data_IF_133196474432
#
_entry.id   IF_133196474432
#
_cell.length_a   1.000
_cell.length_b   1.000
_cell.length_c   1.000
_cell.angle_alpha   90.00
_cell.angle_beta   90.00
_cell.angle_gamma   90.00
#
_symmetry.space_group_name_H-M   'P 1'
#
loop_
_entity.id
_entity.type
_entity.pdbx_description
1 polymer ?
#
# COMPACT_ATOMS: atom_id res chain seq x y z
N UNK A 1 34.68 -39.56 -58.57
CA UNK A 1 35.20 -39.13 -57.51
C UNK A 1 34.38 -38.18 -56.82
N UNK A 2 33.34 -38.67 -56.02
CA UNK A 2 32.37 -36.92 -55.38
C UNK A 2 32.47 -36.99 -54.01
N UNK A 3 32.94 -36.36 -53.71
CA UNK A 3 33.37 -35.98 -52.11
C UNK A 3 32.25 -34.67 -51.52
N UNK A 4 31.63 -36.10 -50.97
CA UNK A 4 30.59 -35.16 -50.35
C UNK A 4 31.01 -34.35 -48.40
N UNK A 5 31.01 -32.92 -48.68
CA UNK A 5 31.03 -32.71 -47.27
C UNK A 5 29.54 -32.71 -46.17
N UNK A 6 29.78 -33.09 -45.30
CA UNK A 6 28.30 -33.18 -44.33
C UNK A 6 29.12 -32.42 -43.36
N UNK A 7 28.43 -31.05 -43.50
CA UNK A 7 27.83 -30.24 -42.90
C UNK A 7 27.03 -30.21 -41.18
N UNK A 8 27.63 -30.45 -40.24
CA UNK A 8 27.63 -31.07 -38.83
C UNK A 8 26.90 -29.12 -38.48
N UNK A 9 25.55 -29.35 -38.06
CA UNK A 9 25.01 -28.28 -37.20
C UNK A 9 24.88 -28.54 -35.99
N UNK A 10 25.65 -27.43 -35.15
CA UNK A 10 25.65 -27.35 -33.75
C UNK A 10 24.58 -26.60 -33.28
N UNK A 11 23.48 -27.92 -32.92
CA UNK A 11 22.20 -26.97 -32.40
C UNK A 11 22.38 -26.53 -30.76
N UNK A 12 22.87 -25.40 -30.66
CA UNK A 12 23.18 -24.63 -29.33
C UNK A 12 21.73 -24.97 -28.36
N UNK A 13 21.14 -26.01 -27.76
CA UNK A 13 20.25 -25.65 -26.81
C UNK A 13 20.37 -24.77 -25.58
N UNK A 14 20.23 -23.29 -26.10
CA UNK A 14 19.62 -22.74 -24.69
C UNK A 14 18.69 -22.79 -23.54
N UNK A 15 18.74 -23.31 -22.54
CA UNK A 15 18.15 -23.51 -21.76
C UNK A 15 17.75 -22.32 -20.53
N UNK A 16 16.96 -21.60 -20.85
CA UNK A 16 16.64 -20.44 -20.16
C UNK A 16 15.92 -21.10 -18.63
N UNK A 17 16.80 -21.22 -17.91
CA UNK A 17 16.22 -21.69 -16.22
C UNK A 17 15.74 -20.42 -15.94
N UNK A 18 14.62 -19.99 -15.81
CA UNK A 18 13.34 -19.52 -15.47
C UNK A 18 13.43 -19.93 -13.89
N UNK A 19 14.07 -18.94 -13.08
CA UNK A 19 14.70 -19.44 -11.90
C UNK A 19 13.29 -18.39 -10.85
N UNK A 20 12.04 -19.42 -10.55
CA UNK A 20 10.86 -18.79 -10.03
C UNK A 20 11.36 -17.35 -8.89
N UNK A 21 11.03 -15.86 -9.49
CA UNK A 21 11.36 -15.24 -8.67
C UNK A 21 9.81 -15.59 -7.89
N UNK A 22 10.68 -15.98 -6.40
CA UNK A 22 9.30 -16.05 -5.15
C UNK A 22 9.09 -14.05 -4.95
N UNK A 23 8.37 -13.55 -5.06
CA UNK A 23 7.76 -12.14 -4.75
C UNK A 23 7.47 -12.40 -3.04
N UNK A 24 8.87 -12.19 -2.40
CA UNK A 24 8.53 -12.61 -1.65
C UNK A 24 8.21 -11.07 -1.32
N UNK A 25 6.99 -10.83 -0.52
CA UNK A 25 6.35 -9.27 0.17
C UNK A 25 7.72 -8.64 1.16
N UNK A 26 7.88 -7.46 0.16
CA UNK A 26 8.66 -6.88 0.96
C UNK A 26 8.81 -6.43 1.98
N UNK A 27 9.18 -6.79 3.31
CA UNK A 27 9.39 -6.17 4.79
C UNK A 27 10.33 -5.03 5.18
N UNK A 28 9.65 -4.22 5.34
CA UNK A 28 9.77 -2.78 6.12
C UNK A 28 9.46 -3.00 7.56
N UNK A 29 9.70 -1.99 7.92
CA UNK A 29 9.99 -1.18 9.17
C UNK A 29 9.44 0.39 9.82
N UNK A 30 8.31 -0.71 10.66
CA UNK A 30 7.43 0.75 10.12
C UNK A 30 6.83 1.10 12.14
N UNK A 31 7.48 2.60 12.36
CA UNK A 31 6.61 2.97 13.52
C UNK A 31 5.39 4.16 13.20
N UNK A 32 4.93 4.41 14.09
CA UNK A 32 4.11 5.37 13.89
C UNK A 32 4.51 6.96 14.85
N UNK A 33 4.84 7.86 14.11
CA UNK A 33 5.28 8.66 14.79
C UNK A 33 4.76 10.15 15.25
N UNK A 34 3.36 9.88 15.19
CA UNK A 34 2.10 11.01 15.76
C UNK A 34 0.95 10.58 14.52
N UNK A 35 0.14 11.72 14.88
CA UNK A 35 -1.10 12.29 14.18
C UNK A 35 -0.69 13.25 13.61
N UNK A 36 -1.49 13.76 12.48
CA UNK A 36 -1.56 14.54 11.22
C UNK A 36 -3.03 14.85 11.78
N UNK A 37 -3.66 15.64 10.74
CA UNK A 37 -5.04 16.30 10.23
C UNK A 37 -6.04 15.39 11.35
N UNK A 38 -6.65 15.43 12.17
CA UNK A 38 -7.28 14.18 12.25
C UNK A 38 -8.72 15.41 13.42
N UNK A 39 -9.81 14.38 13.41
CA UNK A 39 -10.82 14.46 14.90
C UNK A 39 -10.72 13.63 15.90
N UNK A 40 -11.16 13.88 16.96
CA UNK A 40 -11.44 12.88 18.01
C UNK A 40 -13.02 12.26 18.26
N UNK A 41 -12.99 11.02 17.83
CA UNK A 41 -14.60 10.25 17.72
C UNK A 41 -14.51 8.97 18.73
N UNK A 42 -15.75 8.95 19.07
CA UNK A 42 -15.88 7.64 19.84
C UNK A 42 -16.65 6.70 18.78
N UNK A 43 -16.20 5.71 18.78
CA UNK A 43 -16.24 4.14 18.24
C UNK A 43 -16.47 3.14 19.01
N UNK A 44 -17.32 1.91 18.50
CA UNK A 44 -17.63 0.53 18.84
C UNK A 44 -16.73 -0.30 17.76
N UNK A 45 -15.87 -1.28 17.96
CA UNK A 45 -15.47 -2.52 17.29
C UNK A 45 -15.49 -3.44 17.57
N UNK A 46 -15.43 -4.41 17.20
CA UNK A 46 -16.21 -5.80 18.03
C UNK A 46 -14.73 -6.76 18.73
N UNK A 47 -13.55 -6.42 18.16
CA UNK A 47 -12.30 -6.96 19.12
C UNK A 47 -12.31 -5.92 20.04
N UNK A 48 -11.73 -4.48 19.73
CA UNK A 48 -11.23 -3.85 20.96
C UNK A 48 -12.44 -3.19 21.88
N UNK A 49 -14.12 -3.35 21.83
CA UNK A 49 -15.25 -3.17 22.70
C UNK A 49 -15.85 -1.67 22.01
N UNK A 50 -16.71 -1.43 23.00
CA UNK A 50 -17.37 0.01 22.98
C UNK A 50 -17.24 1.10 23.81
N UNK A 51 -17.53 2.26 23.17
CA UNK A 51 -17.02 3.73 23.40
C UNK A 51 -15.69 3.80 23.73
N UNK A 52 -14.84 3.55 22.67
CA UNK A 52 -13.31 3.77 22.23
C UNK A 52 -13.37 5.20 21.74
N UNK A 53 -12.52 6.13 22.65
CA UNK A 53 -11.93 7.31 22.35
C UNK A 53 -10.68 7.22 21.78
N UNK A 54 -11.22 8.14 20.22
CA UNK A 54 -9.81 7.92 18.80
C UNK A 54 -9.70 8.79 18.17
N UNK A 55 -8.30 8.88 17.72
CA UNK A 55 -7.84 9.50 16.52
C UNK A 55 -8.85 9.18 15.32
N UNK A 56 -9.36 10.10 14.25
CA UNK A 56 -9.79 9.55 13.27
C UNK A 56 -9.20 10.71 12.31
N UNK A 57 -7.83 10.45 11.32
CA UNK A 57 -7.52 11.01 10.23
C UNK A 57 -6.76 10.44 9.54
N UNK A 58 -5.08 11.34 9.38
CA UNK A 58 -4.15 11.05 9.39
C UNK A 58 -3.00 10.63 9.84
N UNK A 59 -2.49 9.67 9.85
CA UNK A 59 -1.66 8.94 10.80
C UNK A 59 0.16 9.26 10.05
N UNK A 60 1.07 9.71 10.91
CA UNK A 60 2.40 9.91 11.17
C UNK A 60 2.91 8.66 10.77
N UNK A 61 3.26 7.99 9.67
CA UNK A 61 4.56 6.94 9.71
C UNK A 61 5.81 7.47 9.24
N UNK A 62 6.72 6.68 10.48
CA UNK A 62 7.84 6.24 9.74
C UNK A 62 8.18 4.65 8.91
N UNK A 63 8.11 4.68 7.42
CA UNK A 63 8.75 3.53 6.98
C UNK A 63 9.95 3.22 6.87
N UNK A 64 10.57 2.87 7.16
CA UNK A 64 11.91 2.23 6.00
C UNK A 64 12.72 3.63 6.90
N UNK A 65 12.92 4.73 7.80
CA UNK A 65 13.08 5.59 8.00
C UNK A 65 12.50 7.35 6.80
N UNK A 66 11.81 6.28 6.12
CA UNK A 66 10.96 7.59 4.85
C UNK A 66 9.64 7.80 5.90
N UNK A 67 9.76 9.42 6.12
CA UNK A 67 8.01 9.78 6.35
C UNK A 67 7.27 9.82 5.57
N UNK A 68 6.18 9.32 6.07
CA UNK A 68 5.07 9.17 5.32
C UNK A 68 3.88 9.22 5.87
N UNK A 69 2.67 9.41 5.61
CA UNK A 69 1.27 10.18 5.87
C UNK A 69 0.67 8.64 5.30
N UNK A 70 -0.41 8.32 6.29
CA UNK A 70 -1.78 7.03 5.87
C UNK A 70 -2.48 7.22 6.60
N UNK A 71 -3.49 6.07 6.16
CA UNK A 71 -4.80 5.55 7.43
C UNK A 71 -4.34 4.50 7.83
N UNK A 72 -5.43 4.03 8.81
CA UNK A 72 -5.75 2.89 9.24
C UNK A 72 -6.73 2.36 9.04
N UNK A 73 -6.55 0.82 8.38
CA UNK A 73 -7.36 0.06 7.75
C UNK A 73 -7.75 -1.03 8.60
N UNK A 74 -7.64 -0.87 10.30
CA UNK A 74 -7.72 -2.25 11.14
C UNK A 74 -8.42 -1.33 12.17
N UNK A 75 -9.65 -0.99 12.12
CA UNK A 75 -10.02 -0.74 13.12
C UNK A 75 -10.28 -1.75 14.32
N UNK A 76 -9.29 -2.95 14.68
CA UNK A 76 -9.53 -4.17 15.78
C UNK A 76 -8.31 -4.20 16.37
N UNK A 77 -7.52 -3.31 15.85
CA UNK A 77 -6.25 -3.68 16.55
C UNK A 77 -5.40 -2.44 17.50
N UNK A 78 -5.00 -1.72 18.14
CA UNK A 78 -4.14 -0.55 18.72
C UNK A 78 -3.02 -0.58 17.91
N UNK A 79 -2.48 0.59 17.75
CA UNK A 79 -0.81 1.18 17.06
C UNK A 79 0.02 0.29 18.35
N UNK A 80 0.79 0.01 17.97
CA UNK A 80 2.22 -0.29 19.38
C UNK A 80 2.94 1.30 19.47
N UNK A 81 2.52 1.95 18.42
CA UNK A 81 4.00 3.35 18.63
C UNK A 81 5.46 3.15 18.33
N UNK A 82 5.71 1.81 18.07
CA UNK A 82 6.95 1.30 18.13
C UNK A 82 7.39 0.55 17.14
N UNK A 83 8.70 0.62 16.72
CA UNK A 83 9.35 0.48 15.19
C UNK A 83 8.75 -1.26 15.43
N UNK A 84 7.97 -1.93 14.06
CA UNK A 84 7.93 -3.05 14.38
C UNK A 84 7.98 -3.35 12.53
N UNK A 85 9.00 -4.65 12.44
CA UNK A 85 8.65 -5.22 10.96
C UNK A 85 7.04 -5.62 10.78
N UNK A 86 7.03 -5.09 9.33
CA UNK A 86 5.28 -5.26 8.28
C UNK A 86 5.88 -5.65 7.04
N UNK A 87 4.68 -5.95 6.68
CA UNK A 87 5.21 -6.25 5.09
C UNK A 87 4.30 -5.60 4.25
N UNK A 88 4.82 -5.56 2.71
CA UNK A 88 3.71 -4.24 2.16
C UNK A 88 3.42 -5.38 1.03
N UNK A 89 1.53 -4.98 0.86
CA UNK A 89 1.30 -5.85 0.40
C UNK A 89 0.20 -5.46 -0.28
N UNK A 90 -0.51 -5.85 -1.53
CA UNK A 90 -1.99 -5.56 -2.44
C UNK A 90 -2.75 -4.55 -1.23
N UNK A 91 -3.43 -3.92 -1.50
CA UNK A 91 -4.59 -3.16 -0.57
C UNK A 91 -5.54 -4.27 -0.88
N UNK A 92 -6.04 -4.76 -1.60
CA UNK A 92 -7.11 -5.53 -1.85
C UNK A 92 -6.69 -6.96 -0.84
N UNK A 93 -5.37 -7.44 -0.31
CA UNK A 93 -5.01 -8.28 0.48
C UNK A 93 -5.04 -8.53 1.84
N UNK A 94 -4.91 -7.16 2.51
CA UNK A 94 -5.50 -6.81 3.72
C UNK A 94 -6.53 -6.13 4.11
N UNK A 95 -6.86 -5.94 5.46
CA UNK A 95 -5.99 -6.28 6.78
C UNK A 95 -5.42 -7.75 6.86
N UNK A 96 -5.09 -8.03 7.52
CA UNK A 96 -4.36 -9.33 7.46
C UNK A 96 -4.66 -9.91 8.76
N UNK A 97 -4.71 -9.09 10.22
CA UNK A 97 -5.86 -9.36 11.19
C UNK A 97 -6.80 -9.23 11.78
N UNK A 98 -7.91 -9.68 10.72
CA UNK A 98 -9.43 -9.81 11.40
C UNK A 98 -9.58 -10.27 12.43
N UNK A 99 -10.75 -10.43 12.85
CA UNK A 99 -11.17 -10.78 14.02
C UNK A 99 -10.77 -11.93 14.14
N UNK A 100 -10.58 -12.94 15.64
CA UNK A 100 -11.13 -14.20 15.42
C UNK A 100 -9.88 -14.81 14.98
N UNK A 101 -8.83 -14.30 14.16
CA UNK A 101 -7.30 -15.09 13.71
C UNK A 101 -7.24 -15.80 12.49
N UNK A 102 -8.85 -15.22 11.85
CA UNK A 102 -9.57 -15.47 10.46
C UNK A 102 -9.16 -14.30 9.02
N UNK A 103 -7.83 -14.45 8.26
CA UNK A 103 -7.43 -13.43 7.59
C UNK A 103 -8.86 -13.30 6.84
N UNK A 104 -9.60 -12.67 6.66
CA UNK A 104 -10.81 -12.33 5.50
C UNK A 104 -10.08 -10.71 5.01
N UNK A 105 -9.36 -10.56 3.80
CA UNK A 105 -9.19 -9.53 3.04
C UNK A 105 -10.20 -8.60 2.69
N UNK A 106 -9.82 -7.49 2.54
CA UNK A 106 -11.29 -6.66 1.93
C UNK A 106 -11.68 -6.96 0.92
N UNK A 107 -10.82 -7.45 -0.30
CA UNK A 107 -11.04 -7.74 -2.00
C UNK A 107 -10.44 -6.76 -2.38
N UNK A 108 -10.84 -6.69 -4.24
CA UNK A 108 -10.75 -5.54 -4.98
C UNK A 108 -11.50 -4.74 -5.27
N UNK A 109 -13.19 -4.91 -4.84
CA UNK A 109 -13.91 -3.97 -4.59
C UNK A 109 -13.77 -2.70 -3.40
N UNK A 110 -13.56 -3.11 -2.53
CA UNK A 110 -12.78 -2.20 -1.61
C UNK A 110 -11.69 -1.40 -1.13
N UNK A 111 -10.75 -2.30 -2.43
CA UNK A 111 -9.73 -1.79 -1.85
C UNK A 111 -9.71 -0.70 -3.12
N UNK A 112 -10.59 -0.62 -4.34
CA UNK A 112 -10.84 0.18 -5.24
C UNK A 112 -11.53 1.86 -4.85
N UNK A 113 -12.38 1.41 -3.87
CA UNK A 113 -12.96 2.31 -3.36
C UNK A 113 -12.51 3.26 -2.40
N UNK A 114 -11.18 2.61 -1.23
CA UNK A 114 -10.76 3.28 -0.99
C UNK A 114 -9.55 4.30 -1.51
N UNK A 115 -8.67 3.59 -2.64
CA UNK A 115 -8.37 4.09 -3.65
C UNK A 115 -8.39 5.29 -4.44
N UNK A 116 -9.75 4.94 -4.89
CA UNK A 116 -10.50 6.41 -5.51
C UNK A 116 -11.14 7.47 -4.07
N UNK A 117 -11.17 6.89 -3.11
CA UNK A 117 -11.51 8.46 -1.96
C UNK A 117 -10.09 9.29 -1.66
N UNK A 118 -9.20 8.06 -1.59
CA UNK A 118 -7.77 8.87 -1.69
C UNK A 118 -7.60 9.54 -2.43
N UNK A 119 -7.42 9.41 -3.91
CA UNK A 119 -7.54 9.99 -5.29
C UNK A 119 -8.43 11.67 -5.14
N UNK A 120 -9.58 11.08 -4.72
CA UNK A 120 -10.46 12.44 -4.54
C UNK A 120 -10.16 13.29 -3.37
N UNK A 121 -10.14 12.68 -2.35
CA UNK A 121 -9.89 13.67 -0.94
C UNK A 121 -8.62 13.59 -0.52
N UNK A 122 -8.16 13.21 -0.66
CA UNK A 122 -6.46 13.38 -0.22
C UNK A 122 -5.61 14.86 -0.53
N UNK A 123 -5.20 15.13 0.23
CA UNK A 123 -3.92 16.43 -0.27
C UNK A 123 -3.21 16.31 0.89
N UNK A 124 -2.00 16.97 0.45
CA UNK A 124 -1.09 17.30 1.52
C UNK A 124 -1.54 18.37 2.91
N UNK A 125 -2.35 18.86 2.54
CA UNK A 125 -2.95 20.26 3.24
C UNK A 125 -4.27 19.27 3.40
N UNK A 126 -4.58 18.47 3.95
CA UNK A 126 -5.96 18.41 4.12
C UNK A 126 -6.49 18.72 5.26
N UNK A 127 -7.52 19.08 5.13
CA UNK A 127 -8.21 19.87 6.46
C UNK A 127 -8.69 18.37 7.72
N UNK A 128 -8.59 18.57 8.88
CA UNK A 128 -9.09 18.02 10.00
C UNK A 128 -10.52 17.36 9.49
N UNK A 129 -11.58 18.12 9.05
CA UNK A 129 -12.70 17.58 9.07
C UNK A 129 -12.99 16.21 7.73
N UNK A 130 -12.05 16.68 6.75
CA UNK A 130 -11.66 15.83 5.43
C UNK A 130 -11.22 14.76 6.02
N UNK A 131 -10.12 14.95 6.11
CA UNK A 131 -8.99 13.76 7.25
C UNK A 131 -10.41 12.49 7.98
N UNK A 132 -10.56 13.12 9.14
CA UNK A 132 -11.43 12.42 10.03
C UNK A 132 -12.63 11.85 8.98
N UNK A 133 -13.27 12.18 8.20
CA UNK A 133 -14.47 11.38 7.40
C UNK A 133 -14.02 10.65 6.66
N UNK A 134 -12.70 11.00 6.02
CA UNK A 134 -11.82 9.81 5.06
C UNK A 134 -11.60 8.35 5.77
N UNK A 135 -10.90 8.92 7.65
CA UNK A 135 -10.88 7.57 7.91
C UNK A 135 -11.83 7.30 8.40
N UNK A 136 -12.94 7.52 8.87
CA UNK A 136 -14.14 6.75 9.33
C UNK A 136 -14.67 5.81 7.79
N UNK A 137 -14.88 6.48 7.19
CA UNK A 137 -15.10 5.78 5.48
C UNK A 137 -14.28 5.03 5.47
N UNK A 138 -13.03 4.97 5.65
CA UNK A 138 -12.01 3.71 5.35
C UNK A 138 -12.46 2.54 6.47
N UNK A 139 -12.68 2.84 7.42
CA UNK A 139 -13.33 2.10 8.27
C UNK A 139 -14.42 0.90 8.50
N UNK A 140 -15.58 2.13 7.77
CA UNK A 140 -16.69 1.44 7.51
C UNK A 140 -16.76 0.58 6.14
N UNK A 141 -15.79 0.77 5.23
CA UNK A 141 -15.81 0.14 4.30
C UNK A 141 -14.90 -0.97 4.15
N UNK A 142 -14.20 -1.11 5.10
CA UNK A 142 -13.03 -1.83 5.58
C UNK A 142 -14.10 -3.36 6.81
N UNK A 143 -14.39 -2.37 7.48
CA UNK A 143 -15.17 -3.59 8.42
C UNK A 143 -16.39 -4.48 7.57
N UNK A 144 -17.50 -3.33 6.96
CA UNK A 144 -18.55 -4.01 6.00
C UNK A 144 -17.86 -5.25 4.97
N UNK A 145 -16.39 -5.71 4.46
CA UNK A 145 -15.85 -6.42 3.66
C UNK A 145 -15.65 -7.47 4.79
N UNK A 146 -14.67 -6.84 5.99
CA UNK A 146 -14.44 -8.24 6.47
C UNK A 146 -15.03 -8.63 7.52
N UNK A 147 -16.12 -7.97 8.58
CA UNK A 147 -16.48 -8.30 9.88
C UNK A 147 -18.03 -8.04 9.90
N UNK A 148 -18.67 -8.00 8.55
CA UNK A 148 -19.72 -7.63 8.16
C UNK A 148 -20.61 -6.67 8.72
N UNK A 149 -19.74 -5.43 9.26
CA UNK A 149 -20.60 -4.47 9.64
C UNK A 149 -20.44 -4.47 11.56
N UNK A 150 -19.98 -4.49 12.03
CA UNK A 150 -20.28 -4.29 13.17
C UNK A 150 -19.38 -3.20 13.85
N UNK A 151 -18.60 -2.49 13.04
CA UNK A 151 -18.02 -1.11 13.38
C UNK A 151 -19.43 -0.44 13.82
N UNK A 152 -18.68 0.67 14.35
CA UNK A 152 -20.49 2.16 14.81
C UNK A 152 -19.31 2.96 15.21
N UNK A 153 -19.76 4.18 14.44
CA UNK A 153 -19.07 5.68 14.90
C UNK A 153 -20.40 5.74 15.94
N UNK A 154 -19.99 6.48 16.67
CA UNK A 154 -20.97 7.09 18.21
C UNK A 154 -21.07 8.11 18.32
N UNK A 155 -19.76 8.82 18.21
CA UNK A 155 -19.88 10.53 18.02
C UNK A 155 -18.57 11.00 17.96
N UNK A 156 -18.98 12.09 16.99
CA UNK A 156 -17.86 12.97 16.62
C UNK A 156 -17.53 14.24 18.29
N UNK A 157 -16.14 14.65 18.49
CA UNK A 157 -15.88 15.36 19.40
C UNK A 157 -16.20 16.62 18.68
N UNK A 158 -16.26 17.59 19.16
CA UNK A 158 -16.01 18.98 19.07
C UNK A 158 -17.44 19.70 18.38
N UNK A 159 -16.84 21.61 17.70
CA UNK A 159 -18.04 21.67 16.77
C UNK A 159 -18.25 21.42 15.07
N UNK A 160 -17.32 20.67 14.85
CA UNK A 160 -16.99 20.20 13.79
C UNK A 160 -17.80 18.32 13.16
N UNK A 161 -18.22 18.12 14.34
CA UNK A 161 -19.27 16.79 13.91
C UNK A 161 -20.24 17.20 12.29
N UNK A 162 -20.95 17.86 12.73
CA UNK A 162 -21.53 17.64 11.55
C UNK A 162 -21.02 18.06 10.39
N UNK A 163 -20.14 19.10 10.17
CA UNK A 163 -19.38 19.44 8.96
C UNK A 163 -18.58 17.72 8.55
N UNK A 164 -18.13 16.90 9.18
CA UNK A 164 -17.45 15.57 9.17
C UNK A 164 -18.42 14.87 8.44
N UNK A 165 -19.77 14.43 8.85
CA UNK A 165 -20.70 13.82 8.59
C UNK A 165 -21.48 14.17 7.46
N UNK A 166 -21.69 15.49 6.97
CA UNK A 166 -21.46 15.71 5.80
C UNK A 166 -20.86 15.76 4.57
N UNK A 167 -19.58 15.60 5.34
CA UNK A 167 -18.35 15.17 4.11
C UNK A 167 -18.22 13.55 4.11
N UNK A 168 -18.71 12.69 5.20
CA UNK A 168 -18.87 11.51 4.68
C UNK A 168 -20.16 11.23 3.70
N UNK A 169 -21.10 11.82 3.84
CA UNK A 169 -22.41 11.49 3.15
C UNK A 169 -21.64 12.07 1.53
N UNK A 170 -20.73 13.10 1.83
CA UNK A 170 -20.60 13.19 0.34
C UNK A 170 -19.46 12.37 -0.62
N UNK A 171 -18.82 11.54 0.22
CA UNK A 171 -17.90 10.42 -0.40
C UNK A 171 -18.90 9.54 -0.68
N UNK A 172 -19.98 9.02 -0.01
CA UNK A 172 -20.74 8.18 -0.48
C UNK A 172 -21.72 8.71 -1.72
N UNK A 173 -21.88 9.59 -2.03
CA UNK A 173 -22.48 10.23 -2.66
C UNK A 173 -21.21 10.17 -4.31
N UNK A 174 -20.18 10.51 -4.02
CA UNK A 174 -18.96 10.48 -4.89
C UNK A 174 -19.19 8.89 -5.48
N UNK A 175 -19.00 8.11 -4.52
CA UNK A 175 -18.69 5.92 -4.84
C UNK A 175 -20.06 5.76 -5.22
N UNK A 176 -20.94 6.54 -4.97
CA UNK A 176 -22.05 6.01 -5.76
C UNK A 176 -22.79 6.47 -7.29
N UNK A 177 -21.62 7.80 -7.42
CA UNK A 177 -22.19 8.53 -8.94
C UNK A 177 -20.51 8.29 -10.31
N UNK A 178 -19.72 7.48 -9.56
CA UNK A 178 -18.02 7.57 -9.99
C UNK A 178 -18.11 6.16 -9.73
N UNK A 179 -18.28 4.95 -10.17
CA UNK A 179 -17.87 4.01 -10.03
C UNK A 179 -16.72 3.31 -10.86
N UNK A 180 -16.41 4.37 -11.85
CA UNK A 180 -14.93 4.52 -12.67
C UNK A 180 -14.02 5.64 -12.58
N UNK A 181 -14.13 6.19 -11.11
CA UNK A 181 -13.56 7.43 -11.01
C UNK A 181 -11.69 6.94 -10.57
N UNK A 182 -11.28 7.73 -11.33
CA UNK A 182 -9.52 7.47 -11.21
C UNK A 182 -9.03 6.93 -9.48
N UNK A 183 -8.40 5.97 -9.29
CA UNK A 183 -7.86 5.81 -8.16
C UNK A 183 -6.65 6.19 -8.03
N UNK A 184 -5.80 5.64 -6.58
CA UNK A 184 -4.61 6.14 -6.49
C UNK A 184 -3.89 5.23 -6.03
N UNK A 185 -2.97 4.87 -7.14
CA UNK A 185 -1.72 3.45 -6.43
C UNK A 185 -1.54 3.80 -4.97
N UNK A 186 -2.14 2.72 -4.33
CA UNK A 186 -1.90 2.78 -3.01
C UNK A 186 -1.45 1.09 -2.33
N UNK A 187 -0.94 0.73 -1.34
CA UNK A 187 -0.04 -0.66 -1.07
C UNK A 187 -0.94 0.02 0.83
N UNK A 188 -1.36 -1.81 1.30
CA UNK A 188 -1.27 -2.17 2.62
C UNK A 188 0.32 -1.97 3.02
N UNK A 189 -0.08 -1.49 4.38
CA UNK A 189 1.32 -2.02 5.38
C UNK A 189 0.66 -2.79 6.59
N UNK A 190 0.71 -4.40 6.26
CA UNK A 190 0.36 -5.45 7.22
C UNK A 190 1.55 -5.84 8.10
N UNK A 191 0.71 -6.26 9.78
CA UNK A 191 2.08 -6.79 10.52
C UNK A 191 1.33 -7.30 11.67
N UNK A 192 2.15 -7.09 13.20
CA UNK A 192 1.79 -7.80 14.24
C UNK A 192 0.94 -6.51 14.75
N UNK A 193 1.13 -5.15 14.46
CA UNK A 193 -0.22 -4.11 14.83
C UNK A 193 -1.02 -3.77 14.22
N UNK A 194 -1.24 -2.62 14.07
CA UNK A 194 -2.52 -2.09 13.14
C UNK A 194 -2.14 -1.71 11.78
N UNK A 195 -2.85 -2.39 11.43
CA UNK A 195 -2.40 -2.67 9.49
C UNK A 195 -2.80 -0.93 9.12
N UNK A 196 -2.05 -0.41 8.23
CA UNK A 196 -2.10 0.63 7.63
C UNK A 196 -2.27 0.73 5.93
N UNK A 197 -2.96 1.62 5.10
CA UNK A 197 -2.77 1.93 3.71
C UNK A 197 -1.93 3.35 3.59
N UNK A 198 -1.13 3.33 2.56
CA UNK A 198 0.20 4.23 2.46
C UNK A 198 0.20 4.98 0.96
N UNK A 199 0.40 5.90 0.85
CA UNK A 199 1.24 5.70 -1.14
C UNK A 199 2.02 4.73 -1.58
N UNK A 200 1.73 3.87 -2.96
CA UNK A 200 3.15 3.17 -2.70
C UNK A 200 4.27 4.13 -4.01
N UNK A 201 5.00 3.36 -3.42
CA UNK A 201 6.46 4.58 -3.54
C UNK A 201 6.55 3.86 -5.29
N UNK A 202 6.53 4.74 -6.53
CA UNK A 202 7.02 4.10 -7.31
C UNK A 202 8.52 3.81 -7.50
N UNK A 203 9.10 2.72 -7.54
CA UNK A 203 10.72 2.28 -7.90
C UNK A 203 11.48 2.73 -9.01
N UNK A 204 11.45 3.73 -9.25
CA UNK A 204 11.75 4.91 -10.67
C UNK A 204 13.46 4.79 -9.99
N UNK A 205 13.67 4.72 -8.72
CA UNK A 205 15.27 5.13 -8.17
C UNK A 205 16.24 4.00 -8.76
N UNK A 206 15.51 3.09 -8.56
CA UNK A 206 16.53 1.31 -8.53
C UNK A 206 16.47 0.79 -10.13
N UNK A 207 15.52 1.17 -10.84
CA UNK A 207 15.62 0.95 -12.48
C UNK A 207 16.70 1.52 -13.07
N UNK A 208 16.82 2.84 -12.67
CA UNK A 208 17.71 4.03 -13.35
C UNK A 208 19.08 3.07 -13.14
N UNK A 209 19.36 3.03 -12.27
CA UNK A 209 20.42 2.54 -11.28
C UNK A 209 21.05 1.26 -12.12
N UNK A 210 20.17 0.68 -11.87
CA UNK A 210 20.79 -0.84 -12.44
C UNK A 210 20.99 -0.68 -14.37
N UNK A 211 19.91 0.12 -14.71
CA UNK A 211 20.16 0.80 -16.39
C UNK A 211 21.49 1.19 -16.39
N UNK A 212 22.00 2.21 -15.61
CA UNK A 212 23.34 3.19 -15.79
C UNK A 212 24.72 1.85 -15.34
N UNK A 213 24.36 1.10 -14.53
CA UNK A 213 25.75 0.11 -14.22
C UNK A 213 25.61 -0.97 -15.54
N UNK A 214 24.08 -1.09 -16.09
CA UNK A 214 24.46 -1.71 -17.38
C UNK A 214 25.24 -1.02 -18.56
N UNK A 215 25.15 -0.15 -18.79
CA UNK A 215 25.30 1.05 -19.70
C UNK A 215 27.23 1.01 -19.76
N UNK A 216 27.95 1.04 -18.29
CA UNK A 216 28.83 1.34 -18.15
C UNK A 216 29.84 -0.16 -18.14
N UNK A 217 29.07 -1.18 -17.67
CA UNK A 217 29.71 -2.38 -17.69
C UNK A 217 30.02 -2.51 -19.56
N UNK A 218 28.71 -2.10 -20.04
CA UNK A 218 29.31 -2.56 -21.57
C UNK A 218 30.56 -1.72 -22.50
N UNK A 219 30.24 -0.03 -21.98
CA UNK A 219 31.91 0.35 -22.78
C UNK A 219 33.16 0.26 -22.13
N UNK A 220 33.36 -0.32 -20.87
CA UNK A 220 34.76 -1.14 -20.63
C UNK A 220 34.99 -2.23 -21.11
N UNK A 221 34.11 -3.18 -21.04
CA UNK A 221 34.27 -4.20 -22.51
C UNK A 221 34.71 -4.26 -23.85
N UNK A 222 34.22 -3.14 -24.23
CA UNK A 222 34.52 -2.71 -25.76
C UNK A 222 36.25 -1.75 -25.96
N UNK A 223 36.59 -1.59 -24.98
CA UNK A 223 37.83 -0.94 -25.02
C UNK A 223 39.26 -2.02 -24.98
N UNK A 224 38.95 -2.89 -24.55
CA UNK A 224 40.19 -4.30 -24.50
C UNK A 224 40.20 -5.10 -25.91
N UNK A 225 39.71 -4.91 -26.77
CA UNK A 225 39.68 -5.71 -27.89
C UNK A 225 40.47 -5.07 -28.93
N UNK A 226 40.89 -4.23 -28.48
CA UNK A 226 41.94 -3.29 -29.65
C UNK A 226 43.40 -3.31 -29.66
N UNK A 227 44.05 -4.35 -28.92
CA UNK A 227 45.37 -4.29 -28.93
C UNK A 227 45.59 -6.08 -29.00
N UNK A 228 45.81 -6.39 -29.89
CA UNK A 228 46.79 -7.32 -30.59
C UNK A 228 46.45 -7.54 -31.58
N UNK A 229 47.59 -7.29 -32.62
CA UNK A 229 48.01 -7.19 -34.17
C UNK A 229 49.02 -6.35 -34.39
N UNK A 230 50.40 -6.31 -33.93
CA UNK A 230 51.55 -6.51 -34.96
C UNK A 230 52.39 -6.93 -33.61
N UNK A 231 52.63 -8.02 -34.63
CA UNK A 231 54.24 -8.42 -35.20
C UNK A 231 54.41 -9.95 -35.72
#
# INVERSE_FOLDING_TARGET
MTTSSRLSLAVLSFVTLIGGISLRADSVIVSEVGVGANETVWISSSNLGSNLHVYAGVLKLNVDGIATNGFCIDPWHWSSGSALPYELESLADAPKSANNGSPNPMGASTALKIEQLWQQYYTDDISNVIAAALQIQIWQLVDLAVDNGTFQLLSIDGADSAAVLAAMAGMDGFLSSNPNAPAANLVAVTGQGQDYVIPKVSDSGTTVILLGLAFTGFSVGRTKLKFSRHV
#
